data_IF_154932858665
#
_entry.id   IF_154932858665
#
_cell.length_a   1.000
_cell.length_b   1.000
_cell.length_c   1.000
_cell.angle_alpha   90.00
_cell.angle_beta   90.00
_cell.angle_gamma   90.00
#
_symmetry.space_group_name_H-M   'P 1'
#
loop_
_entity.id
_entity.type
_entity.pdbx_description
1 polymer ?
#
# COMPACT_ATOMS: atom_id res chain seq x y z
N UNK A 1 -4.32 -28.76 5.54
CA UNK A 1 -4.34 -27.98 4.16
C UNK A 1 -3.56 -27.03 3.91
N UNK A 2 -3.32 -26.75 2.83
CA UNK A 2 -2.47 -24.98 2.76
C UNK A 2 -3.06 -24.58 3.10
N UNK A 3 -2.69 -23.10 3.53
CA UNK A 3 -3.17 -22.21 3.83
C UNK A 3 -3.65 -21.48 2.18
N UNK A 4 -5.22 -20.82 2.29
CA UNK A 4 -5.55 -20.19 1.32
C UNK A 4 -5.73 -18.61 0.87
N UNK A 5 -4.86 -17.91 0.35
CA UNK A 5 -5.35 -16.38 0.24
C UNK A 5 -6.21 -16.03 -0.95
N UNK A 6 -7.12 -15.24 -0.47
CA UNK A 6 -7.87 -14.94 -1.28
C UNK A 6 -8.04 -13.12 -1.37
N UNK A 7 -7.81 -12.88 -2.96
CA UNK A 7 -8.17 -11.14 -3.69
C UNK A 7 -8.59 -10.81 -4.82
N UNK A 8 -8.73 -9.99 -5.28
CA UNK A 8 -8.87 -9.57 -6.09
C UNK A 8 -7.72 -10.34 -7.00
N UNK A 9 -7.86 -10.01 -8.32
CA UNK A 9 -6.40 -10.52 -8.97
C UNK A 9 -6.82 -9.32 -10.13
N UNK A 10 -5.48 -8.83 -8.97
CA UNK A 10 -4.62 -7.83 -8.98
C UNK A 10 -3.89 -7.75 -7.98
N UNK A 11 -2.62 -6.82 -8.07
CA UNK A 11 -1.57 -6.42 -7.12
C UNK A 11 -1.69 -6.37 -5.49
N UNK A 12 -2.54 -4.93 -5.73
CA UNK A 12 -3.31 -4.44 -4.47
C UNK A 12 -2.75 -4.80 -2.74
N UNK A 13 -3.45 -5.16 -2.32
CA UNK A 13 -3.40 -5.17 -0.62
C UNK A 13 -2.53 -6.64 -0.47
N UNK A 14 -2.67 -7.65 -1.50
CA UNK A 14 -2.53 -8.89 -1.37
C UNK A 14 -1.25 -9.05 -1.72
N UNK A 15 -0.44 -7.96 -2.39
CA UNK A 15 1.30 -8.45 -3.23
C UNK A 15 2.19 -8.67 -1.60
N UNK A 16 2.26 -7.60 -0.69
CA UNK A 16 3.03 -8.27 0.69
C UNK A 16 2.74 -9.57 1.16
N UNK A 17 1.49 -10.14 1.23
CA UNK A 17 1.14 -10.88 1.67
C UNK A 17 2.01 -12.29 0.74
N UNK A 18 1.53 -12.45 -0.48
CA UNK A 18 2.02 -13.26 -1.48
C UNK A 18 3.43 -13.01 -1.37
N UNK A 19 4.17 -12.29 -1.80
CA UNK A 19 5.78 -12.03 -1.64
C UNK A 19 6.59 -12.82 -0.07
N UNK A 20 5.56 -12.56 1.52
CA UNK A 20 5.46 -13.47 2.47
C UNK A 20 5.85 -14.92 2.02
N UNK A 21 4.33 -15.15 1.76
CA UNK A 21 3.87 -16.83 1.74
C UNK A 21 4.91 -17.69 0.38
N UNK A 22 5.47 -16.57 -0.47
CA UNK A 22 6.59 -17.49 -1.48
C UNK A 22 7.59 -17.43 -0.88
N UNK A 23 8.03 -16.86 -0.05
CA UNK A 23 9.35 -16.84 1.12
C UNK A 23 9.54 -18.12 2.01
N UNK A 24 8.00 -18.04 2.75
CA UNK A 24 7.62 -19.00 3.39
C UNK A 24 7.39 -20.26 3.05
N UNK A 25 6.72 -20.42 1.71
CA UNK A 25 6.82 -21.58 0.77
C UNK A 25 5.61 -22.08 0.97
N UNK A 26 4.22 -21.25 1.15
CA UNK A 26 3.56 -21.71 0.64
C UNK A 26 2.29 -21.18 -0.68
N UNK A 27 1.43 -22.44 -1.23
CA UNK A 27 0.98 -22.03 -2.38
C UNK A 27 -0.23 -21.04 -2.55
N UNK A 28 -0.66 -20.74 -3.80
CA UNK A 28 -1.36 -19.53 -4.32
C UNK A 28 -2.74 -19.99 -3.73
N UNK A 29 -3.67 -19.05 -3.19
CA UNK A 29 -5.07 -18.89 -3.41
C UNK A 29 -5.93 -18.56 -4.26
N UNK A 30 -6.90 -18.09 -4.07
CA UNK A 30 -8.43 -17.71 -4.66
C UNK A 30 -7.90 -15.81 -5.36
N UNK A 31 -8.11 -16.12 -6.50
CA UNK A 31 -8.53 -14.45 -7.39
C UNK A 31 -9.77 -14.30 -7.06
N UNK A 32 -10.32 -13.34 -7.18
CA UNK A 32 -11.95 -12.62 -7.78
C UNK A 32 -11.15 -11.40 -9.13
N UNK A 33 -12.06 -11.59 -9.99
CA UNK A 33 -12.00 -10.91 -10.65
C UNK A 33 -13.21 -9.56 -11.14
N UNK A 34 -12.98 -8.24 -11.37
CA UNK A 34 -13.83 -7.33 -11.46
C UNK A 34 -13.98 -7.11 -12.90
N UNK A 35 -15.45 -7.19 -13.29
CA UNK A 35 -15.96 -7.06 -14.39
C UNK A 35 -15.16 -5.83 -15.19
N UNK A 36 -15.60 -5.28 -16.55
CA UNK A 36 -15.16 -4.42 -17.46
C UNK A 36 -16.05 -3.25 -17.03
N UNK A 37 -15.48 -2.42 -17.51
CA UNK A 37 -15.92 -0.68 -17.87
C UNK A 37 -17.46 -1.23 -18.34
N UNK A 38 -18.63 -0.50 -18.23
CA UNK A 38 -18.44 0.97 -17.26
C UNK A 38 -19.12 0.22 -16.01
N UNK A 39 -19.42 -1.11 -15.76
CA UNK A 39 -20.70 -1.39 -14.51
C UNK A 39 -19.46 -1.83 -13.60
N UNK A 40 -17.97 -2.66 -13.73
CA UNK A 40 -17.14 -3.09 -12.64
C UNK A 40 -17.62 -4.02 -11.75
N UNK A 41 -18.49 -5.11 -12.52
CA UNK A 41 -19.17 -5.96 -11.67
C UNK A 41 -18.51 -6.91 -10.65
N UNK A 42 -18.62 -7.08 -9.77
CA UNK A 42 -18.14 -7.18 -8.50
C UNK A 42 -18.52 -8.43 -8.16
N UNK A 43 -19.70 -8.94 -8.39
CA UNK A 43 -20.50 -10.43 -8.00
C UNK A 43 -20.16 -11.62 -7.53
N UNK A 44 -19.04 -11.85 -7.87
CA UNK A 44 -17.99 -12.84 -7.72
C UNK A 44 -17.62 -12.63 -6.41
N UNK A 45 -17.47 -11.80 -5.67
CA UNK A 45 -16.87 -11.40 -4.16
C UNK A 45 -18.29 -11.24 -3.18
N UNK A 46 -19.41 -10.00 -4.00
CA UNK A 46 -20.55 -9.58 -2.96
C UNK A 46 -21.53 -10.64 -3.23
N UNK A 47 -21.79 -12.04 -3.81
CA UNK A 47 -22.50 -13.14 -3.94
C UNK A 47 -21.86 -13.81 -2.98
N UNK A 48 -21.02 -13.96 -2.51
CA UNK A 48 -20.24 -15.25 -1.12
C UNK A 48 -19.68 -14.30 -0.21
N UNK A 49 -19.27 -13.45 0.40
CA UNK A 49 -18.99 -12.57 0.93
C UNK A 49 -19.88 -13.04 2.66
N UNK A 50 -20.54 -12.86 2.50
CA UNK A 50 -21.49 -12.98 3.73
C UNK A 50 -22.06 -14.43 3.96
N UNK A 51 -21.30 -15.47 3.22
CA UNK A 51 -21.76 -17.30 3.48
C UNK A 51 -20.33 -17.58 3.65
N UNK A 52 -19.22 -17.02 3.55
CA UNK A 52 -18.11 -17.59 4.21
C UNK A 52 -17.36 -17.62 5.64
N UNK A 53 -18.88 -16.96 6.49
CA UNK A 53 -18.69 -17.04 8.05
C UNK A 53 -17.16 -16.04 8.37
N UNK A 54 -16.62 -15.60 8.15
CA UNK A 54 -16.10 -14.00 8.99
C UNK A 54 -17.13 -13.21 9.98
N UNK A 55 -16.11 -13.28 10.81
CA UNK A 55 -16.56 -12.18 11.65
C UNK A 55 -16.73 -10.30 10.92
N UNK A 56 -16.06 -10.44 10.43
CA UNK A 56 -15.95 -8.99 9.45
C UNK A 56 -15.30 -9.18 7.81
N UNK A 57 -16.17 -9.52 7.15
CA UNK A 57 -16.02 -9.92 5.90
C UNK A 57 -15.40 -9.32 4.73
N UNK A 58 -13.98 -9.15 4.01
CA UNK A 58 -13.50 -8.44 3.77
C UNK A 58 -12.16 -9.05 2.77
N UNK A 59 -11.62 -8.09 2.03
CA UNK A 59 -10.55 -8.75 1.25
C UNK A 59 -8.89 -7.56 1.56
N UNK A 60 -7.91 -8.17 1.61
CA UNK A 60 -7.62 -9.74 1.24
C UNK A 60 -8.28 -10.47 2.95
N UNK A 61 -8.45 -11.81 2.86
CA UNK A 61 -8.69 -13.15 3.61
C UNK A 61 -7.52 -14.20 3.54
N UNK A 62 -7.19 -14.88 4.82
CA UNK A 62 -6.52 -16.07 5.03
C UNK A 62 -7.77 -16.54 5.39
N UNK A 63 -7.46 -18.33 5.20
CA UNK A 63 -8.08 -19.42 5.46
C UNK A 63 -6.88 -20.04 5.78
N UNK A 64 -6.72 -20.89 7.16
CA UNK A 64 -5.85 -21.76 7.35
C UNK A 64 -6.67 -22.81 8.50
N UNK A 65 -6.96 -24.02 8.34
CA UNK A 65 -7.79 -24.87 8.63
C UNK A 65 -9.17 -23.78 9.53
N UNK A 66 -9.65 -24.07 10.37
CA UNK A 66 -10.65 -23.80 10.89
C UNK A 66 -10.39 -21.63 10.89
N UNK A 67 -9.28 -21.55 11.06
CA UNK A 67 -8.83 -19.79 11.40
C UNK A 67 -9.07 -19.35 9.55
N UNK A 68 -10.09 -17.50 10.19
CA UNK A 68 -10.08 -16.83 8.86
C UNK A 68 -9.65 -15.83 9.47
N UNK A 69 -8.79 -15.51 9.15
CA UNK A 69 -8.07 -14.04 9.09
C UNK A 69 -8.73 -13.11 7.80
N UNK A 70 -8.88 -11.91 8.11
CA UNK A 70 -9.05 -10.74 7.70
C UNK A 70 -8.46 -10.02 7.74
N UNK A 71 -8.23 -8.46 6.96
CA UNK A 71 -7.15 -7.25 7.28
C UNK A 71 -5.64 -7.92 6.75
N UNK A 72 -4.78 -7.18 5.99
CA UNK A 72 -3.75 -7.37 5.07
C UNK A 72 -2.30 -7.35 6.14
N UNK A 73 -2.64 -6.59 7.25
CA UNK A 73 -1.89 -6.74 8.23
C UNK A 73 -1.61 -7.41 9.01
N UNK A 74 -3.21 -7.79 9.73
CA UNK A 74 -3.39 -8.48 10.81
C UNK A 74 -2.91 -10.52 9.69
N UNK A 75 -2.98 -10.14 8.52
CA UNK A 75 -2.75 -11.60 7.68
C UNK A 75 -0.59 -11.68 7.67
N UNK A 76 -0.90 -10.12 7.55
CA UNK A 76 1.15 -10.42 7.30
C UNK A 76 1.80 -10.84 8.86
N UNK A 77 1.18 -10.56 9.66
CA UNK A 77 1.55 -10.70 11.25
C UNK A 77 0.93 -12.56 11.52
N UNK A 78 -0.25 -12.42 10.88
CA UNK A 78 -0.35 -14.15 11.38
C UNK A 78 0.94 -14.88 10.88
N UNK A 79 1.18 -14.95 9.58
CA UNK A 79 2.28 -15.27 8.96
C UNK A 79 3.40 -15.24 9.46
N UNK A 80 3.63 -14.11 9.66
CA UNK A 80 5.36 -13.57 10.32
C UNK A 80 5.55 -13.80 11.97
N UNK A 81 4.45 -14.40 12.44
CA UNK A 81 4.75 -14.57 13.91
C UNK A 81 5.92 -15.33 14.08
N UNK A 82 5.99 -16.66 13.56
CA UNK A 82 6.87 -17.82 14.24
C UNK A 82 8.12 -17.47 12.77
N UNK A 83 8.09 -16.52 12.22
CA UNK A 83 9.38 -16.19 11.42
C UNK A 83 10.03 -15.01 11.81
N UNK A 84 9.57 -13.79 11.32
CA UNK A 84 9.99 -12.59 11.22
C UNK A 84 9.08 -11.05 11.80
N UNK A 85 8.33 -11.42 13.13
CA UNK A 85 8.10 -10.24 13.75
C UNK A 85 8.58 -9.05 14.40
N UNK A 86 9.72 -9.49 14.57
CA UNK A 86 10.81 -8.86 15.85
C UNK A 86 10.71 -9.80 17.09
N UNK A 87 12.03 -9.83 18.09
CA UNK A 87 12.09 -10.33 18.99
C UNK A 87 12.50 -10.12 20.27
N UNK A 88 12.63 -8.61 19.92
CA UNK A 88 12.49 -8.07 21.35
C UNK A 88 11.75 -6.84 21.59
N UNK A 89 11.50 -5.83 22.30
CA UNK A 89 10.80 -5.33 22.10
C UNK A 89 10.80 -3.88 21.77
N UNK A 90 12.06 -3.64 21.75
CA UNK A 90 12.48 -2.33 20.41
C UNK A 90 12.40 -2.52 19.34
N UNK A 91 12.16 -4.07 18.75
CA UNK A 91 12.28 -4.47 17.35
C UNK A 91 10.73 -4.68 17.26
N UNK A 92 9.71 -4.99 17.68
CA UNK A 92 8.25 -5.22 18.08
C UNK A 92 7.65 -3.35 17.19
N UNK A 93 7.95 -2.81 18.33
CA UNK A 93 7.74 -1.05 18.62
C UNK A 93 8.55 -0.80 16.94
N UNK A 94 9.68 -0.98 16.40
CA UNK A 94 9.77 -0.29 15.35
C UNK A 94 8.74 -1.51 14.23
N UNK A 95 8.63 -2.62 14.25
CA UNK A 95 7.78 -3.10 13.28
C UNK A 95 5.86 -2.55 13.63
N UNK A 96 5.45 -1.84 13.83
CA UNK A 96 4.62 -1.28 14.44
C UNK A 96 4.61 -0.08 13.83
N UNK A 97 5.94 1.10 13.93
CA UNK A 97 5.87 2.16 13.66
C UNK A 97 6.10 1.71 11.76
N UNK A 98 6.94 1.22 11.45
CA UNK A 98 7.00 0.94 9.89
C UNK A 98 5.21 0.54 9.24
N UNK A 99 5.11 -0.49 10.25
CA UNK A 99 3.82 -0.79 9.40
C UNK A 99 2.48 -0.09 9.27
N UNK A 100 2.57 0.74 10.10
CA UNK A 100 1.49 1.70 10.18
C UNK A 100 1.56 2.89 9.10
N UNK A 101 2.93 3.24 9.35
CA UNK A 101 3.90 4.35 8.40
C UNK A 101 3.61 4.05 6.45
N UNK A 102 3.91 2.80 6.44
CA UNK A 102 3.90 2.42 5.19
C UNK A 102 2.21 1.99 4.83
N UNK A 103 1.44 2.01 5.48
CA UNK A 103 -0.30 2.17 5.45
C UNK A 103 -0.77 3.03 5.30
N UNK A 104 -0.60 4.41 6.01
CA UNK A 104 -0.29 5.89 5.70
C UNK A 104 0.53 6.54 4.52
N UNK A 105 1.24 5.76 4.40
CA UNK A 105 1.89 6.14 2.69
C UNK A 105 1.04 5.95 1.67
N UNK A 106 0.68 4.53 1.83
CA UNK A 106 -0.12 3.57 0.56
C UNK A 106 -1.38 4.37 0.55
N UNK A 107 -2.53 5.00 1.39
CA UNK A 107 -3.46 5.31 1.30
C UNK A 107 -3.20 6.46 0.92
N UNK A 108 -2.38 7.63 1.10
CA UNK A 108 -2.21 8.77 0.31
C UNK A 108 -1.93 8.64 -1.11
N UNK A 109 -1.29 7.27 -1.21
CA UNK A 109 -1.14 7.03 -3.27
C UNK A 109 -2.10 6.49 -3.72
N UNK A 110 -3.28 6.14 -3.18
CA UNK A 110 -4.46 4.98 -3.24
C UNK A 110 -4.99 6.37 -3.53
N UNK A 111 -5.77 7.28 -3.10
CA UNK A 111 -6.00 8.68 -3.15
C UNK A 111 -6.43 9.21 -4.17
N UNK A 112 -5.12 9.38 -4.47
CA UNK A 112 -4.60 10.48 -5.45
C UNK A 112 -5.27 9.34 -6.74
N UNK A 113 -4.98 8.09 -7.28
CA UNK A 113 -5.73 6.97 -7.95
C UNK A 113 -7.05 7.31 -8.31
N UNK A 114 -7.59 7.37 -7.27
CA UNK A 114 -9.22 7.53 -7.27
C UNK A 114 -9.82 8.49 -7.32
N UNK A 115 -9.44 9.40 -6.84
CA UNK A 115 -9.82 11.18 -6.65
C UNK A 115 -9.86 12.20 -7.68
N UNK A 116 -10.19 13.24 -8.04
CA UNK A 116 -10.66 13.49 -9.17
C UNK A 116 -10.61 14.83 -8.37
N UNK A 117 -10.46 15.68 -7.32
CA UNK A 117 -9.95 16.49 -6.38
C UNK A 117 -9.13 16.69 -5.97
N UNK A 118 -8.47 17.86 -5.41
CA UNK A 118 -7.22 18.59 -4.90
C UNK A 118 -6.93 18.46 -3.19
N UNK A 119 -6.92 17.80 -2.01
CA UNK A 119 -6.96 17.72 -0.68
C UNK A 119 -5.72 17.96 -0.23
N UNK A 120 -5.14 17.94 1.19
CA UNK A 120 -4.64 18.22 2.20
C UNK A 120 -3.21 17.44 1.94
N UNK A 121 -3.53 15.70 1.60
CA UNK A 121 -3.05 15.13 1.05
C UNK A 121 -1.72 15.04 -0.25
N UNK A 122 -2.41 15.69 -1.34
CA UNK A 122 -1.51 16.33 -2.56
C UNK A 122 -0.62 16.97 -2.10
N UNK A 123 -0.85 17.90 -1.38
CA UNK A 123 0.44 18.74 -0.98
C UNK A 123 1.70 18.17 -0.12
N UNK A 124 1.31 17.60 0.81
CA UNK A 124 1.73 15.89 0.91
C UNK A 124 2.99 15.19 -0.05
N UNK A 125 2.53 14.91 -0.50
CA UNK A 125 2.53 13.96 -1.50
C UNK A 125 3.82 14.95 -2.40
N UNK A 126 3.31 16.03 -3.33
CA UNK A 126 3.65 16.82 -3.70
C UNK A 126 5.37 17.07 -3.06
N UNK A 127 5.54 17.35 -1.94
CA UNK A 127 6.18 17.65 -0.81
C UNK A 127 7.49 16.64 -1.13
N UNK A 128 7.15 15.51 -0.80
CA UNK A 128 8.00 14.31 -0.67
C UNK A 128 8.17 13.99 -2.22
N UNK A 129 7.75 14.05 -3.40
CA UNK A 129 7.88 13.96 -5.08
C UNK A 129 8.77 14.96 -5.04
N UNK A 130 8.70 15.91 -5.19
CA UNK A 130 9.51 17.14 -5.57
C UNK A 130 11.05 17.18 -4.68
N UNK A 131 10.96 16.79 -3.66
CA UNK A 131 12.62 16.52 -2.87
C UNK A 131 13.26 15.42 -3.65
N UNK A 132 12.21 13.84 -3.72
CA UNK A 132 12.93 12.86 -4.24
C UNK A 132 13.21 13.58 -5.46
N UNK A 133 13.01 14.15 -6.10
CA UNK A 133 13.24 14.53 -8.02
C UNK A 133 14.02 15.55 -7.86
N UNK A 134 14.34 16.40 -6.88
CA UNK A 134 15.44 17.16 -6.42
C UNK A 134 16.83 16.24 -6.45
N UNK A 135 16.42 15.37 -5.60
CA UNK A 135 17.63 14.63 -4.99
C UNK A 135 18.29 13.45 -6.25
N UNK A 136 16.96 12.83 -7.20
CA UNK A 136 17.47 12.46 -8.39
C UNK A 136 16.51 13.01 -9.42
N UNK A 137 16.81 13.58 -10.50
CA UNK A 137 16.21 13.92 -11.46
C UNK A 137 15.51 12.93 -12.33
N UNK A 138 15.59 11.71 -12.45
CA UNK A 138 15.30 10.77 -13.11
C UNK A 138 14.48 9.71 -12.30
N UNK A 139 14.22 9.78 -10.67
CA UNK A 139 13.90 8.94 -9.99
C UNK A 139 12.03 8.63 -10.71
N UNK A 140 11.93 9.67 -11.20
CA UNK A 140 10.56 9.53 -12.10
C UNK A 140 10.25 9.43 -13.22
N UNK A 141 10.97 9.41 -14.31
CA UNK A 141 11.39 9.16 -15.35
C UNK A 141 10.62 7.98 -16.03
N UNK A 142 10.19 6.77 -15.17
CA UNK A 142 9.58 5.85 -15.74
C UNK A 142 8.00 5.76 -15.10
N UNK A 143 7.69 6.68 -14.76
CA UNK A 143 5.94 6.95 -13.71
C UNK A 143 5.67 8.57 -14.41
N UNK A 144 5.08 8.48 -16.05
CA UNK A 144 4.40 9.36 -16.66
C UNK A 144 3.12 10.22 -15.38
N UNK A 145 1.91 9.07 -14.74
CA UNK A 145 1.10 9.77 -13.77
C UNK A 145 2.05 10.67 -13.00
N UNK A 146 3.44 10.57 -11.92
CA UNK A 146 3.66 11.38 -10.81
C UNK A 146 4.27 12.31 -11.86
N UNK A 147 4.91 12.46 -12.70
CA UNK A 147 5.32 13.77 -13.88
C UNK A 147 4.08 14.54 -13.57
N UNK A 148 2.95 13.98 -14.41
CA UNK A 148 1.34 14.31 -14.71
C UNK A 148 1.37 15.30 -13.21
N UNK A 149 1.38 14.37 -11.94
CA UNK A 149 0.97 14.77 -11.17
C UNK A 149 1.55 16.45 -10.50
N UNK A 150 2.90 15.93 -10.72
CA UNK A 150 3.52 17.39 -10.31
C UNK A 150 3.67 18.37 -11.08
N UNK A 151 3.64 18.52 -12.56
CA UNK A 151 3.29 19.65 -13.23
C UNK A 151 1.78 20.13 -13.00
N UNK A 152 0.73 19.05 -12.68
CA UNK A 152 -0.58 20.02 -12.34
C UNK A 152 -0.48 20.48 -11.21
N UNK A 153 0.30 20.12 -9.73
CA UNK A 153 0.37 21.11 -8.99
C UNK A 153 0.74 22.30 -9.21
N UNK A 154 2.29 22.18 -9.83
CA UNK A 154 2.67 23.66 -9.88
C UNK A 154 2.08 24.60 -10.04
N UNK A 155 1.37 24.21 -11.19
CA UNK A 155 0.22 25.53 -12.12
C UNK A 155 -0.37 26.05 -11.32
N UNK A 156 -0.99 25.37 -10.06
CA UNK A 156 -2.08 25.86 -9.19
C UNK A 156 -0.89 26.30 -7.64
N UNK A 157 0.22 26.22 -7.46
CA UNK A 157 0.85 26.35 -6.09
C UNK A 157 1.64 27.35 -6.22
N UNK A 158 2.23 28.44 -5.58
CA UNK A 158 3.55 29.15 -5.49
C UNK A 158 4.10 28.75 -4.30
N UNK A 159 5.50 28.79 -3.97
CA UNK A 159 5.96 27.53 -2.68
C UNK A 159 7.53 28.33 -3.13
N UNK A 160 8.46 28.32 -2.01
CA UNK A 160 9.66 28.41 -1.66
C UNK A 160 10.42 27.24 -2.19
N UNK A 161 11.44 27.15 -2.86
CA UNK A 161 11.60 26.34 -3.76
C UNK A 161 13.15 25.68 -3.42
N UNK A 162 13.74 26.50 -2.34
CA UNK A 162 15.38 26.26 -1.90
C UNK A 162 15.42 27.40 -0.79
N UNK A 163 16.29 26.83 0.06
CA UNK A 163 16.94 25.69 0.80
C UNK A 163 15.87 24.36 1.21
N UNK A 164 16.39 23.12 0.76
CA UNK A 164 15.67 22.38 1.04
C UNK A 164 15.63 21.80 2.83
N UNK A 165 16.98 22.44 3.05
CA UNK A 165 17.42 21.69 4.53
C UNK A 165 18.12 22.55 4.98
N UNK A 166 18.36 22.59 6.14
CA UNK A 166 19.17 23.52 7.10
C UNK A 166 20.72 23.64 6.44
N UNK A 167 21.23 24.75 6.60
CA UNK A 167 22.90 24.60 6.29
C UNK A 167 23.65 23.77 6.94
N UNK A 168 24.02 23.30 8.08
CA UNK A 168 24.47 21.96 8.23
C UNK A 168 24.20 20.66 7.55
N UNK A 169 23.27 20.62 6.48
CA UNK A 169 22.75 19.55 6.02
C UNK A 169 23.54 19.38 4.59
N UNK A 170 24.22 18.07 4.35
CA UNK A 170 24.88 17.88 3.10
C UNK A 170 24.73 17.84 2.05
N UNK A 171 23.15 17.88 1.75
CA UNK A 171 22.17 17.85 0.82
C UNK A 171 21.34 18.93 0.80
N UNK A 172 21.15 19.81 -0.45
CA UNK A 172 19.73 20.82 -0.55
C UNK A 172 19.81 21.72 0.94
N UNK A 173 21.33 22.46 1.26
CA UNK A 173 21.63 23.45 2.19
C UNK A 173 21.38 24.85 1.17
N UNK A 174 21.47 24.89 0.42
CA UNK A 174 21.72 26.30 -0.48
C UNK A 174 20.24 26.36 -1.20
#
# INVERSE_FOLDING_TARGET
MPMELAYWDIRGLAQPIRLLREYTGTEYGQAFSCGEAPDYDKSCWFGIKDKLGMDFPNLPYLVDGDRKVVQSNAIMRYIARNTTCGETEDEQVRVDIIENQAMDFRNGFVMLCYMNYITFVDFIIYELLDQHRMFDSKCLDAFDNLKKFLDRFEVITKFIKNPVNNKMAKWGNK
#
